data_IF_806685392578
#
_entry.id   IF_806685392578
#
_cell.length_a   1.000
_cell.length_b   1.000
_cell.length_c   1.000
_cell.angle_alpha   90.00
_cell.angle_beta   90.00
_cell.angle_gamma   90.00
#
_symmetry.space_group_name_H-M   'P 1'
#
loop_
_entity.id
_entity.type
_entity.pdbx_description
1 polymer ?
#
# COMPACT_ATOMS: atom_id res chain seq x y z
N UNK A 1 -8.61 -12.63 6.04
CA UNK A 1 -8.51 -11.99 5.18
C UNK A 1 -10.14 -12.10 4.62
N UNK A 2 -11.10 -11.16 4.58
CA UNK A 2 -12.13 -10.64 4.26
C UNK A 2 -12.42 -9.68 3.48
N UNK A 3 -13.49 -10.23 2.45
CA UNK A 3 -13.49 -9.04 1.17
C UNK A 3 -15.17 -8.63 1.19
N UNK A 4 -15.70 -7.85 1.62
CA UNK A 4 -16.58 -7.19 1.73
C UNK A 4 -17.30 -6.22 0.19
N UNK A 5 -18.56 -6.78 -0.51
CA UNK A 5 -19.03 -5.56 -1.43
C UNK A 5 -20.14 -4.96 -1.40
N UNK A 6 -20.09 -3.84 -1.69
CA UNK A 6 -21.50 -3.50 -1.77
C UNK A 6 -22.26 -3.28 -2.79
N UNK A 7 -22.91 -3.29 -3.23
CA UNK A 7 -23.42 -2.22 -4.93
C UNK A 7 -24.40 -1.78 -4.59
N UNK A 8 -24.54 -0.38 -5.30
CA UNK A 8 -26.20 0.38 -5.85
C UNK A 8 -27.07 -0.19 -5.42
N UNK A 9 -27.33 -1.49 -5.98
CA UNK A 9 -29.06 -1.86 -5.55
C UNK A 9 -29.19 -2.26 -3.80
N UNK A 10 -27.96 -2.44 -2.93
CA UNK A 10 -28.36 -2.61 -1.52
C UNK A 10 -27.63 -4.35 -1.87
N UNK A 11 -27.31 -4.75 -2.54
CA UNK A 11 -26.42 -6.18 -2.32
C UNK A 11 -25.55 -6.16 -1.90
N UNK A 12 -25.47 -6.62 -0.56
CA UNK A 12 -24.25 -7.02 0.09
C UNK A 12 -23.42 -8.62 -0.07
N UNK A 13 -22.07 -8.66 -0.54
CA UNK A 13 -21.84 -9.55 -0.83
C UNK A 13 -20.74 -9.98 0.18
N UNK A 14 -20.09 -10.70 1.08
CA UNK A 14 -18.61 -11.31 1.60
C UNK A 14 -18.56 -12.48 1.10
N UNK A 15 -16.88 -12.54 0.62
CA UNK A 15 -16.08 -13.80 0.93
C UNK A 15 -15.24 -13.47 2.14
N UNK A 16 -15.20 -14.77 2.31
CA UNK A 16 -13.98 -15.18 3.69
C UNK A 16 -13.54 -16.36 2.77
N UNK A 17 -11.96 -16.51 2.23
CA UNK A 17 -11.81 -17.86 2.22
C UNK A 17 -11.06 -18.72 3.08
N UNK A 18 -11.45 -17.99 4.40
CA UNK A 18 -11.06 -19.18 5.70
C UNK A 18 -11.73 -20.66 5.52
N UNK A 19 -13.20 -20.04 4.97
CA UNK A 19 -14.13 -21.49 4.76
C UNK A 19 -13.87 -22.42 3.67
N UNK A 20 -12.69 -22.14 2.79
CA UNK A 20 -12.33 -22.66 1.62
C UNK A 20 -10.53 -23.65 1.87
N UNK A 21 -10.41 -23.60 3.05
CA UNK A 21 -9.31 -24.36 3.25
C UNK A 21 -9.28 -25.33 4.13
N UNK A 22 -9.00 -27.00 3.56
CA UNK A 22 -9.22 -28.09 4.26
C UNK A 22 -7.79 -27.73 5.54
N UNK A 23 -8.13 -27.96 6.76
CA UNK A 23 -7.76 -28.18 8.19
C UNK A 23 -6.22 -29.03 8.04
N UNK A 24 -5.96 -30.34 7.25
CA UNK A 24 -4.70 -30.56 7.24
C UNK A 24 -3.89 -30.61 5.83
N UNK A 25 -2.84 -29.34 6.05
CA UNK A 25 -1.97 -29.43 5.26
C UNK A 25 -0.90 -30.62 4.80
N UNK A 26 -0.91 -31.60 5.99
CA UNK A 26 -0.02 -32.85 5.64
C UNK A 26 -0.70 -33.99 5.42
N UNK A 27 -1.53 -34.25 4.13
CA UNK A 27 -1.57 -35.35 3.81
C UNK A 27 -0.15 -36.21 3.49
N UNK A 28 -0.31 -37.64 3.80
CA UNK A 28 1.18 -38.43 4.13
C UNK A 28 2.05 -38.28 2.77
N UNK A 29 1.89 -37.33 1.67
CA UNK A 29 1.91 -37.01 0.74
C UNK A 29 3.00 -35.64 0.43
N UNK A 30 2.27 -34.14 1.18
CA UNK A 30 2.54 -32.81 1.39
C UNK A 30 2.65 -32.68 0.56
N UNK A 31 1.66 -31.94 -0.18
CA UNK A 31 1.54 -30.95 -1.36
C UNK A 31 1.56 -29.66 -1.33
N UNK A 32 0.62 -29.02 0.04
CA UNK A 32 0.54 -27.96 -0.29
C UNK A 32 0.74 -27.82 1.57
N UNK A 33 1.92 -26.93 1.44
CA UNK A 33 2.34 -26.21 2.71
C UNK A 33 1.71 -24.95 3.24
N UNK A 34 1.34 -24.39 2.24
CA UNK A 34 0.69 -23.09 2.45
C UNK A 34 -0.48 -22.56 1.30
N UNK A 35 -1.54 -21.84 1.74
CA UNK A 35 -2.16 -21.04 0.87
C UNK A 35 -2.05 -20.01 0.83
N UNK A 36 -2.19 -19.20 -0.26
CA UNK A 36 -1.54 -17.72 -0.32
C UNK A 36 -2.81 -17.18 -1.62
N UNK A 37 -3.33 -15.77 -0.91
CA UNK A 37 -4.53 -15.50 -1.42
C UNK A 37 -4.20 -14.13 -1.80
N UNK A 38 -4.26 -13.45 -3.52
CA UNK A 38 -3.84 -12.30 -3.74
C UNK A 38 -4.62 -11.61 -4.80
N UNK A 39 -5.22 -10.37 -3.92
CA UNK A 39 -6.19 -9.54 -4.66
C UNK A 39 -5.75 -8.48 -5.32
N UNK A 40 -6.22 -8.72 -6.64
CA UNK A 40 -5.95 -7.64 -7.69
C UNK A 40 -7.08 -6.69 -8.00
N UNK A 41 -6.65 -5.41 -8.24
CA UNK A 41 -7.12 -4.05 -7.89
C UNK A 41 -6.46 -3.17 -9.25
N UNK A 42 -5.80 -3.85 -9.93
CA UNK A 42 -4.74 -3.01 -10.95
C UNK A 42 -5.36 -2.63 -12.19
N UNK A 43 -6.72 -3.97 -13.12
CA UNK A 43 -6.98 -3.19 -13.71
C UNK A 43 -8.44 -3.56 -13.62
N UNK A 44 -9.27 -2.67 -12.98
CA UNK A 44 -10.63 -2.71 -12.90
C UNK A 44 -11.31 -3.10 -14.01
N UNK A 45 -11.31 -2.02 -15.18
CA UNK A 45 -12.15 -2.23 -16.16
C UNK A 45 -12.27 -3.21 -17.33
N UNK A 46 -10.84 -4.34 -16.80
CA UNK A 46 -10.63 -4.99 -17.92
C UNK A 46 -10.46 -6.49 -17.56
N UNK A 47 -10.37 -6.52 -16.05
CA UNK A 47 -10.65 -7.59 -15.36
C UNK A 47 -11.18 -8.05 -14.22
N UNK A 48 -12.01 -6.66 -14.02
CA UNK A 48 -12.79 -6.63 -12.81
C UNK A 48 -12.04 -6.59 -11.11
N UNK A 49 -12.42 -7.11 -10.12
CA UNK A 49 -12.24 -7.70 -8.67
C UNK A 49 -11.50 -8.84 -8.77
N UNK A 50 -10.20 -9.20 -8.99
CA UNK A 50 -9.76 -10.82 -9.06
C UNK A 50 -9.50 -11.41 -7.74
N UNK A 51 -9.63 -12.58 -6.69
CA UNK A 51 -9.16 -12.84 -6.22
C UNK A 51 -8.29 -14.44 -6.47
N UNK A 52 -7.24 -14.13 -6.71
CA UNK A 52 -5.77 -15.48 -6.68
C UNK A 52 -5.46 -16.35 -5.53
N UNK A 53 -5.96 -17.72 -6.29
CA UNK A 53 -5.31 -18.66 -5.20
C UNK A 53 -4.33 -19.15 -5.41
N UNK A 54 -2.68 -19.50 -4.92
CA UNK A 54 -1.85 -20.32 -4.61
C UNK A 54 -1.54 -20.77 -3.79
N UNK A 55 -0.42 -21.97 -4.11
CA UNK A 55 -0.28 -23.08 -2.94
C UNK A 55 1.20 -23.16 -2.75
N UNK A 56 1.68 -23.75 -1.98
CA UNK A 56 3.57 -23.89 -2.04
C UNK A 56 3.80 -25.14 -2.09
N UNK A 57 4.11 -26.20 -2.92
CA UNK A 57 4.79 -27.68 -3.33
C UNK A 57 6.22 -27.75 -2.41
N UNK A 58 6.43 -28.56 -1.63
CA UNK A 58 7.46 -29.54 -0.89
C UNK A 58 7.62 -30.31 -1.48
N UNK A 59 7.70 -30.77 -2.76
CA UNK A 59 8.47 -32.46 -2.86
C UNK A 59 9.40 -32.56 -2.26
N UNK A 60 9.84 -33.97 -3.01
CA UNK A 60 11.25 -34.51 -2.65
C UNK A 60 12.36 -33.75 -3.59
N UNK A 61 11.99 -33.65 -4.59
CA UNK A 61 12.95 -32.84 -5.76
C UNK A 61 13.05 -31.21 -5.77
N UNK A 62 12.07 -30.84 -4.96
CA UNK A 62 12.59 -29.18 -4.38
C UNK A 62 13.68 -28.46 -4.61
N UNK A 63 13.59 -27.08 -5.75
CA UNK A 63 14.78 -26.66 -5.46
C UNK A 63 14.87 -26.16 -4.31
N UNK A 64 16.32 -25.79 -3.79
CA UNK A 64 17.11 -25.84 -2.81
C UNK A 64 17.65 -24.18 -3.01
N UNK A 65 17.65 -23.07 -2.05
CA UNK A 65 18.25 -21.87 -1.26
C UNK A 65 19.35 -21.91 -0.26
N UNK A 66 20.14 -21.11 -0.50
CA UNK A 66 21.32 -20.74 0.59
C UNK A 66 21.11 -19.40 1.02
N UNK A 67 20.48 -19.56 3.04
CA UNK A 67 20.32 -18.79 3.43
C UNK A 67 21.33 -18.90 4.29
N UNK A 68 22.51 -17.56 4.83
CA UNK A 68 23.62 -17.61 6.22
C UNK A 68 24.69 -18.82 5.51
N UNK A 69 24.48 -19.61 4.42
CA UNK A 69 25.25 -20.41 4.49
C UNK A 69 24.46 -21.74 4.41
N UNK A 70 23.65 -21.75 4.78
CA UNK A 70 22.70 -23.16 5.07
C UNK A 70 21.96 -23.57 3.90
N UNK A 71 21.62 -24.69 3.19
CA UNK A 71 21.07 -25.01 2.21
C UNK A 71 19.46 -25.69 2.79
N UNK A 72 18.73 -24.98 2.32
CA UNK A 72 17.24 -25.65 2.98
C UNK A 72 16.15 -25.72 1.40
N UNK A 73 15.64 -26.50 1.49
CA UNK A 73 14.42 -26.74 0.40
C UNK A 73 13.84 -25.29 0.46
N UNK A 74 13.55 -24.97 -0.71
CA UNK A 74 12.55 -24.07 -1.52
C UNK A 74 11.47 -24.56 -1.58
N UNK A 75 10.12 -23.83 -1.35
CA UNK A 75 9.04 -25.00 -1.30
C UNK A 75 8.82 -23.46 -2.72
N UNK A 76 8.27 -24.26 -4.00
CA UNK A 76 7.38 -23.31 -5.25
C UNK A 76 6.23 -22.77 -5.18
N UNK A 77 5.92 -21.84 -5.11
CA UNK A 77 4.90 -21.15 -5.29
C UNK A 77 3.81 -21.90 -7.08
N UNK A 78 2.73 -22.04 -6.92
CA UNK A 78 1.78 -22.75 -7.68
C UNK A 78 0.62 -22.08 -7.97
N UNK A 79 0.12 -21.49 -9.03
CA UNK A 79 -1.09 -20.51 -9.34
C UNK A 79 -2.11 -22.12 -8.82
N UNK A 80 -3.11 -21.62 -8.14
CA UNK A 80 -4.40 -22.02 -8.11
C UNK A 80 -5.22 -21.73 -9.14
N UNK A 81 -6.32 -21.62 -8.61
CA UNK A 81 -7.93 -20.84 -9.22
C UNK A 81 -8.32 -19.48 -9.30
N UNK A 82 -8.77 -18.62 -10.34
CA UNK A 82 -9.30 -17.37 -9.87
C UNK A 82 -10.16 -17.36 -9.87
N UNK A 83 -10.71 -16.59 -8.57
CA UNK A 83 -12.57 -16.31 -8.20
C UNK A 83 -12.36 -14.75 -8.98
N UNK A 84 -13.27 -14.51 -9.70
CA UNK A 84 -13.98 -13.18 -10.26
C UNK A 84 -14.82 -13.02 -8.76
N UNK A 85 -14.61 -11.83 -7.80
CA UNK A 85 -15.11 -11.17 -6.86
C UNK A 85 -16.62 -10.24 -7.40
N UNK A 86 -15.94 -9.62 -8.55
CA UNK A 86 -16.46 -8.54 -9.12
C UNK A 86 -16.31 -8.95 -10.80
N UNK A 87 -17.13 -8.76 -11.60
CA UNK A 87 -16.92 -8.79 -13.01
C UNK A 87 -17.05 -7.51 -13.45
N UNK A 88 -16.27 -6.95 -14.37
CA UNK A 88 -16.18 -5.35 -15.16
C UNK A 88 -17.01 -5.27 -15.18
N UNK A 89 -17.80 -5.79 -15.89
CA UNK A 89 -19.47 -5.30 -16.19
C UNK A 89 -20.51 -5.03 -14.90
N UNK A 90 -19.87 -5.60 -13.82
CA UNK A 90 -20.64 -5.28 -12.58
C UNK A 90 -20.14 -3.70 -11.57
N UNK A 91 -19.07 -3.69 -12.32
CA UNK A 91 -18.13 -2.78 -11.53
C UNK A 91 -18.94 -1.21 -11.40
N UNK A 92 -19.77 -0.78 -11.86
CA UNK A 92 -20.95 0.35 -12.53
C UNK A 92 -21.60 0.76 -11.21
N UNK A 93 -22.16 -1.01 -10.61
CA UNK A 93 -22.77 -0.93 -9.58
C UNK A 93 -22.26 -0.83 -7.94
N UNK A 94 -20.98 -1.14 -8.20
CA UNK A 94 -19.96 -1.37 -6.81
C UNK A 94 -20.29 0.29 -6.20
N UNK A 95 -20.48 -0.06 -5.33
CA UNK A 95 -20.00 1.48 -3.75
C UNK A 95 -19.57 1.71 -3.36
N UNK A 96 -18.69 0.45 -2.73
CA UNK A 96 -17.60 0.30 -2.13
C UNK A 96 -16.93 -0.96 -2.44
N UNK A 97 -16.08 -1.13 -2.24
CA UNK A 97 -15.22 -2.65 -2.23
C UNK A 97 -14.15 -2.79 -0.52
N UNK A 98 -14.48 -3.51 0.42
CA UNK A 98 -13.73 -3.69 1.88
C UNK A 98 -12.53 -4.89 1.76
N UNK A 99 -11.90 -4.92 2.35
CA UNK A 99 -10.54 -5.87 3.08
C UNK A 99 -10.32 -5.76 4.14
N UNK A 100 -10.78 -6.79 5.16
CA UNK A 100 -10.55 -6.99 6.74
C UNK A 100 -11.64 -5.41 7.71
N UNK A 101 -12.63 -4.84 7.02
CA UNK A 101 -13.30 -3.53 7.27
C UNK A 101 -12.50 -2.57 6.44
N UNK A 102 -11.02 -2.72 6.12
CA UNK A 102 -10.97 -1.15 5.04
C UNK A 102 -11.00 -0.96 4.02
N UNK A 103 -11.56 -0.19 3.48
CA UNK A 103 -12.11 0.63 2.50
C UNK A 103 -11.03 0.02 1.11
N UNK A 104 -10.78 -0.14 0.30
CA UNK A 104 -10.20 -0.01 -1.03
C UNK A 104 -10.92 0.12 -2.51
N UNK A 105 -12.20 -0.08 -2.17
CA UNK A 105 -13.08 1.18 -3.59
C UNK A 105 -13.40 1.75 -3.09
N UNK A 106 -14.20 2.78 -3.27
CA UNK A 106 -15.09 3.34 -3.41
C UNK A 106 -16.02 4.31 -4.05
N UNK A 107 -17.31 4.56 -4.20
CA UNK A 107 -17.55 5.82 -4.90
C UNK A 107 -17.25 7.28 -4.62
N UNK A 108 -16.83 7.87 -5.29
CA UNK A 108 -17.32 9.16 -5.33
C UNK A 108 -17.74 10.21 -6.58
N UNK A 109 -19.12 10.19 -6.50
CA UNK A 109 -19.99 10.39 -7.19
C UNK A 109 -20.21 9.45 -8.19
N UNK A 110 -20.24 9.23 -9.53
CA UNK A 110 -20.03 8.45 -10.20
C UNK A 110 -18.77 7.55 -10.68
N UNK A 111 -17.85 8.03 -10.00
CA UNK A 111 -16.42 7.31 -10.19
C UNK A 111 -15.71 6.53 -9.39
N UNK A 112 -15.19 5.36 -9.31
CA UNK A 112 -14.88 4.67 -8.55
C UNK A 112 -13.77 4.46 -8.54
N UNK A 113 -13.05 4.97 -7.22
CA UNK A 113 -11.91 5.47 -6.54
C UNK A 113 -11.17 4.06 -6.01
N UNK A 114 -9.89 3.85 -6.98
CA UNK A 114 -8.57 3.02 -6.33
C UNK A 114 -7.75 3.14 -4.71
N UNK A 115 -8.62 3.05 -4.03
CA UNK A 115 -8.14 3.40 -2.52
C UNK A 115 -6.95 3.01 -2.28
N UNK A 116 -6.11 1.89 -2.64
CA UNK A 116 -5.02 1.19 -2.48
C UNK A 116 -3.78 2.44 -3.29
N UNK A 117 -4.75 2.83 -4.37
CA UNK A 117 -3.16 3.58 -5.10
C UNK A 117 -3.60 5.30 -4.17
N UNK A 118 -4.64 5.38 -3.73
CA UNK A 118 -4.57 6.52 -2.95
C UNK A 118 -4.02 6.88 -1.69
N UNK A 119 -3.62 5.76 -0.88
CA UNK A 119 -3.47 5.46 0.22
C UNK A 119 -1.91 4.99 -0.16
N UNK A 120 -1.79 4.77 -1.08
CA UNK A 120 0.28 4.71 -1.09
C UNK A 120 0.19 6.18 -1.34
N UNK A 121 -0.17 6.84 -2.57
CA UNK A 121 0.65 8.39 -2.08
C UNK A 121 0.27 8.74 -1.57
N UNK A 122 -0.91 8.90 -0.59
CA UNK A 122 -1.36 9.83 0.78
C UNK A 122 0.17 9.33 1.56
N UNK A 123 0.71 8.24 1.97
CA UNK A 123 1.55 7.76 2.71
C UNK A 123 2.98 8.70 2.50
N UNK A 124 3.07 8.25 0.77
CA UNK A 124 4.49 9.14 0.27
C UNK A 124 4.35 10.68 0.41
N UNK A 125 3.45 11.29 0.06
CA UNK A 125 3.31 12.84 0.09
C UNK A 125 2.55 13.58 0.90
N UNK A 126 1.89 13.39 1.76
CA UNK A 126 0.86 13.73 2.59
C UNK A 126 1.11 14.10 3.63
N UNK A 127 1.40 15.53 4.37
CA UNK A 127 1.79 15.45 5.44
C UNK A 127 1.00 17.08 6.10
N UNK A 128 0.41 16.54 7.38
CA UNK A 128 0.07 17.76 8.68
C UNK A 128 0.47 18.09 9.69
N UNK A 129 -0.19 18.94 10.70
CA UNK A 129 0.55 19.15 11.78
C UNK A 129 0.78 17.64 12.94
N UNK A 130 0.13 16.74 12.52
CA UNK A 130 0.15 15.44 13.09
C UNK A 130 0.77 14.65 12.55
N UNK A 131 1.11 14.15 11.49
CA UNK A 131 1.36 13.79 10.30
C UNK A 131 2.44 13.76 9.11
N UNK A 132 3.23 13.11 9.07
CA UNK A 132 4.95 13.34 8.08
C UNK A 132 4.55 12.44 7.18
N UNK A 133 4.63 13.11 6.04
CA UNK A 133 4.81 11.89 4.75
C UNK A 133 6.59 11.25 4.58
N UNK A 134 6.59 9.99 4.04
CA UNK A 134 7.46 9.23 4.17
C UNK A 134 8.41 10.14 3.72
N UNK A 135 7.89 11.20 2.10
CA UNK A 135 9.17 11.96 1.56
C UNK A 135 9.90 13.02 2.35
N UNK A 136 9.07 13.47 3.29
CA UNK A 136 9.54 14.10 4.53
C UNK A 136 10.52 13.65 5.40
N UNK A 137 10.33 13.10 6.03
CA UNK A 137 10.69 12.18 6.90
C UNK A 137 11.87 11.59 5.74
N UNK A 138 12.29 11.18 5.11
CA UNK A 138 13.90 10.52 4.01
C UNK A 138 14.00 12.00 3.91
N UNK A 139 14.00 13.34 3.22
CA UNK A 139 14.78 14.16 3.49
C UNK A 139 14.99 14.60 4.66
N UNK A 140 14.57 14.46 5.71
CA UNK A 140 15.48 15.00 7.31
C UNK A 140 15.81 13.86 7.82
N UNK A 141 15.81 12.86 7.52
CA UNK A 141 16.99 11.90 7.47
C UNK A 141 18.41 11.84 6.69
N UNK A 142 17.67 12.39 5.47
CA UNK A 142 18.93 12.55 4.86
C UNK A 142 20.13 13.13 4.93
N UNK A 143 19.01 14.42 5.37
CA UNK A 143 19.87 15.73 5.64
C UNK A 143 20.39 15.77 6.63
N UNK A 144 20.27 14.81 7.53
CA UNK A 144 21.01 14.66 8.80
C UNK A 144 22.01 13.49 8.82
N UNK A 145 22.07 12.61 8.20
CA UNK A 145 23.10 11.71 7.87
C UNK A 145 24.19 12.45 7.09
N UNK A 146 23.64 13.65 5.86
CA UNK A 146 24.77 13.97 5.25
C UNK A 146 25.66 15.10 6.44
N UNK A 147 24.82 15.82 7.22
CA UNK A 147 25.75 16.94 8.13
C UNK A 147 26.65 15.58 9.33
N UNK A 148 26.11 14.71 9.61
CA UNK A 148 26.75 13.32 10.24
C UNK A 148 28.25 13.03 9.87
N UNK A 149 27.97 13.10 8.48
CA UNK A 149 28.70 12.05 7.81
C UNK A 149 29.65 13.04 6.40
N UNK A 150 29.96 14.21 7.09
CA UNK A 150 30.50 14.90 5.83
C UNK A 150 31.16 14.31 4.79
N UNK A 151 32.30 13.37 5.20
CA UNK A 151 33.24 12.78 4.44
C UNK A 151 32.35 11.51 3.26
N UNK A 152 31.07 11.26 3.52
CA UNK A 152 30.68 10.21 3.30
C UNK A 152 30.03 10.98 1.63
N UNK A 153 29.86 9.73 0.80
CA UNK A 153 29.28 10.35 -0.94
C UNK A 153 27.68 10.25 -0.54
N UNK A 154 27.48 11.29 -1.15
CA UNK A 154 25.71 11.38 -1.12
C UNK A 154 24.86 10.06 -1.51
N UNK A 155 25.23 9.27 -2.71
CA UNK A 155 24.78 7.93 -2.82
C UNK A 155 25.24 6.45 -1.99
N UNK A 156 26.07 6.82 -1.04
CA UNK A 156 26.30 6.29 0.14
C UNK A 156 25.61 5.95 1.64
N UNK A 157 25.05 7.79 1.62
CA UNK A 157 24.41 8.43 2.54
C UNK A 157 22.76 7.04 1.90
N UNK A 158 22.43 7.73 0.77
CA UNK A 158 21.32 7.36 0.87
C UNK A 158 21.01 5.69 0.83
N UNK A 159 22.14 4.64 0.60
CA UNK A 159 22.11 3.57 0.65
C UNK A 159 21.79 3.28 2.33
N UNK A 160 22.48 3.90 2.94
CA UNK A 160 22.41 4.04 4.31
C UNK A 160 20.91 3.84 4.96
N UNK A 161 20.41 4.98 4.64
CA UNK A 161 18.75 4.83 4.75
C UNK A 161 18.12 3.34 3.90
N UNK A 162 18.61 3.25 3.09
CA UNK A 162 17.87 2.23 2.15
C UNK A 162 17.39 3.18 1.19
N UNK A 163 17.58 4.11 0.88
CA UNK A 163 17.12 4.78 -0.49
C UNK A 163 18.33 4.81 -1.62
N UNK A 164 17.79 4.99 -2.57
CA UNK A 164 18.65 5.44 -4.15
C UNK A 164 18.61 6.66 -4.15
N UNK A 165 19.85 7.43 -4.49
CA UNK A 165 20.09 8.37 -4.72
C UNK A 165 19.76 9.26 -5.36
N UNK A 166 18.65 8.71 -6.84
CA UNK A 166 17.92 9.17 -7.85
C UNK A 166 16.13 8.92 -7.21
N UNK A 167 16.09 7.83 -6.04
CA UNK A 167 14.90 8.24 -5.71
C UNK A 167 14.75 9.71 -4.55
N UNK A 168 16.17 10.18 -3.38
CA UNK A 168 16.17 11.19 -2.58
C UNK A 168 15.62 12.83 -3.58
N UNK A 169 16.77 12.65 -5.10
CA UNK A 169 16.43 13.60 -5.56
C UNK A 169 15.24 14.26 -6.17
N UNK A 170 14.60 12.82 -6.82
CA UNK A 170 13.14 12.82 -7.43
C UNK A 170 12.06 13.68 -6.23
N UNK A 171 12.18 13.09 -4.44
CA UNK A 171 11.62 13.73 -3.34
C UNK A 171 12.03 14.75 -3.10
N UNK A 172 12.83 15.42 -3.36
CA UNK A 172 13.47 16.91 -3.24
C UNK A 172 12.96 17.83 -3.81
N UNK A 173 12.88 17.61 -4.93
CA UNK A 173 12.62 18.09 -6.62
C UNK A 173 10.64 18.08 -6.59
N UNK A 174 9.80 16.84 -6.00
CA UNK A 174 8.77 16.86 -5.49
C UNK A 174 8.21 17.65 -4.28
N UNK A 175 8.90 17.75 -3.19
CA UNK A 175 8.89 18.62 -1.97
C UNK A 175 9.24 20.42 -2.22
N UNK A 176 10.55 20.45 -2.85
CA UNK A 176 10.50 21.88 -3.63
C UNK A 176 8.94 22.34 -4.32
N UNK A 177 8.82 21.75 -4.86
CA UNK A 177 7.36 22.24 -5.61
C UNK A 177 6.01 22.33 -4.87
N UNK A 178 5.94 21.54 -3.58
CA UNK A 178 5.04 22.31 -2.97
C UNK A 178 4.91 23.56 -2.45
N UNK A 179 6.16 23.98 -1.97
CA UNK A 179 6.62 25.54 -1.29
C UNK A 179 6.67 26.32 -1.97
N UNK A 180 6.09 26.12 -3.39
CA UNK A 180 6.33 27.40 -4.26
C UNK A 180 4.64 28.96 -4.12
N UNK A 181 3.94 28.48 -2.97
CA UNK A 181 3.03 28.92 -2.99
C UNK A 181 2.18 29.20 -1.83
N UNK A 182 2.67 29.12 -0.27
CA UNK A 182 2.50 29.62 0.97
C UNK A 182 3.00 30.83 1.68
N UNK A 183 3.75 31.59 1.51
CA UNK A 183 3.65 32.87 2.29
C UNK A 183 2.38 33.09 3.29
N UNK A 184 2.51 33.08 4.71
CA UNK A 184 1.36 33.29 5.41
C UNK A 184 1.04 35.20 4.79
N UNK A 185 0.06 35.02 3.96
CA UNK A 185 -0.15 36.52 4.21
C UNK A 185 -1.61 36.35 5.35
N UNK A 186 -0.85 37.46 6.27
CA UNK A 186 -1.61 37.53 7.91
C UNK A 186 -1.29 37.93 9.27
N UNK A 187 -0.39 38.50 9.56
CA UNK A 187 -0.15 39.79 10.16
C UNK A 187 -0.33 40.98 10.00
N UNK A 188 -1.45 41.94 9.77
CA UNK A 188 -2.03 43.12 9.58
C UNK A 188 -1.19 43.89 10.74
N UNK A 189 -0.68 44.09 10.94
CA UNK A 189 -0.11 45.06 12.23
C UNK A 189 -1.49 46.48 12.26
N UNK A 190 -2.27 45.72 13.18
CA UNK A 190 -3.53 46.64 13.43
C UNK A 190 -3.58 47.31 14.80
N UNK A 191 -3.05 48.18 15.37
CA UNK A 191 -3.14 48.76 17.00
C UNK A 191 -4.92 49.12 16.86
N UNK A 192 -5.50 48.55 17.46
CA UNK A 192 -6.91 49.44 18.25
C UNK A 192 -7.30 49.44 18.98
N UNK A 193 -6.94 50.44 19.83
CA UNK A 193 -7.45 50.97 21.17
C UNK A 193 -8.53 50.28 21.88
N UNK A 194 -8.45 50.25 23.22
CA UNK A 194 -9.56 50.00 24.22
C UNK A 194 -11.00 50.25 23.73
N UNK A 195 -12.23 49.12 24.24
CA UNK A 195 -13.12 49.70 24.59
C UNK A 195 -13.24 48.95 26.23
N UNK A 196 -13.44 50.12 27.37
CA UNK A 196 -13.91 49.39 28.74
C UNK A 196 -15.63 48.99 28.44
N UNK A 197 -16.00 48.48 29.18
CA UNK A 197 -17.25 47.70 29.84
C UNK A 197 -17.77 48.12 31.18
N UNK A 198 -18.30 48.97 31.31
CA UNK A 198 -19.27 49.50 32.36
C UNK A 198 -20.20 48.95 32.26
#
# INVERSE_FOLDING_TARGET
MKIEVLYKSHRYEEFDPSVQTCAEPYRANGVNVLTDWNLYLGALEEEGVVLAQHWYEVGGKAARTVLDGVSVPAAARKVGCALLLVGPDELDNVVWLKKDGEKLLWREGEDLINGERFFAMEQLCYSDATTQSVNRRAIAVFDYLQKAHPDMQEDEIARLMGYTLPAIERIRSAELAQDDGFEEEGEESGQSEGYDFS
#
